data_IF_736031367562
#
_entry.id   IF_736031367562
#
_cell.length_a   1.000
_cell.length_b   1.000
_cell.length_c   1.000
_cell.angle_alpha   90.00
_cell.angle_beta   90.00
_cell.angle_gamma   90.00
#
_symmetry.space_group_name_H-M   'P 1'
#
loop_
_entity.id
_entity.type
_entity.pdbx_description
1 polymer ?
#
# COMPACT_ATOMS: atom_id res chain seq x y z
N UNK A 1 9.83 -6.05 -11.87
CA UNK A 1 8.78 -6.07 -10.87
C UNK A 1 7.53 -7.38 -11.26
N UNK A 2 7.87 -8.51 -10.34
CA UNK A 2 6.87 -9.51 -11.28
C UNK A 2 6.27 -9.51 -10.70
N UNK A 3 4.55 -9.55 -11.50
CA UNK A 3 3.23 -9.54 -10.83
C UNK A 3 3.08 -10.79 -10.93
N UNK A 4 2.94 -12.25 -9.94
CA UNK A 4 2.21 -13.12 -9.77
C UNK A 4 1.31 -13.03 -8.69
N UNK A 5 0.02 -12.96 -9.80
CA UNK A 5 -1.42 -13.35 -9.47
C UNK A 5 -1.72 -14.61 -8.61
N UNK A 6 -2.20 -14.41 -7.73
CA UNK A 6 -2.91 -16.34 -7.13
C UNK A 6 -2.29 -17.14 -6.21
N UNK A 7 -1.14 -16.72 -5.36
CA UNK A 7 -1.38 -17.47 -4.16
C UNK A 7 -0.19 -17.03 -3.29
N UNK A 8 -1.64 -16.11 -2.47
CA UNK A 8 -0.85 -15.25 -1.29
C UNK A 8 0.05 -15.56 -0.47
N UNK A 9 -0.40 -16.70 -0.15
CA UNK A 9 0.26 -18.24 1.24
C UNK A 9 1.89 -18.26 0.52
N UNK A 10 1.73 -18.90 -0.98
CA UNK A 10 3.29 -18.76 -1.56
C UNK A 10 4.19 -18.06 -1.30
N UNK A 11 3.35 -16.59 -1.75
CA UNK A 11 4.38 -15.55 -1.74
C UNK A 11 4.91 -14.97 -0.21
N UNK A 12 3.99 -14.65 0.57
CA UNK A 12 3.79 -14.48 2.10
C UNK A 12 5.49 -15.66 2.25
N UNK A 13 4.96 -17.13 2.57
CA UNK A 13 6.37 -17.82 2.88
C UNK A 13 7.84 -17.80 2.10
N UNK A 14 7.35 -17.26 0.93
CA UNK A 14 8.70 -17.08 0.40
C UNK A 14 9.11 -16.09 0.55
N UNK A 15 8.63 -14.74 0.80
CA UNK A 15 8.79 -13.36 1.14
C UNK A 15 9.70 -13.74 3.18
N UNK A 16 8.88 -14.27 3.64
CA UNK A 16 9.63 -14.88 4.81
C UNK A 16 10.79 -15.14 4.87
N UNK A 17 10.72 -16.47 4.16
CA UNK A 17 11.91 -17.37 4.05
C UNK A 17 13.36 -16.63 3.41
N UNK A 18 12.90 -15.73 2.35
CA UNK A 18 13.81 -14.95 1.88
C UNK A 18 14.20 -13.31 2.72
N UNK A 19 13.53 -13.38 3.51
CA UNK A 19 13.42 -12.39 4.92
C UNK A 19 14.40 -12.96 5.83
N UNK A 20 14.31 -13.81 5.95
CA UNK A 20 14.87 -15.30 6.99
C UNK A 20 16.23 -15.10 6.74
N UNK A 21 16.39 -15.60 5.19
CA UNK A 21 17.77 -16.00 4.48
C UNK A 21 18.84 -14.66 4.38
N UNK A 22 18.28 -13.83 4.78
CA UNK A 22 19.44 -12.29 4.45
C UNK A 22 18.93 -11.63 6.41
N UNK A 23 18.29 -12.22 7.10
CA UNK A 23 18.03 -11.83 8.35
C UNK A 23 19.30 -12.36 8.85
N UNK A 24 19.57 -13.89 8.28
CA UNK A 24 21.09 -14.66 9.09
C UNK A 24 22.38 -14.72 8.94
N UNK A 25 22.45 -13.90 7.87
CA UNK A 25 23.87 -13.31 8.23
C UNK A 25 24.15 -12.12 9.28
N UNK A 26 24.80 -12.13 10.39
CA UNK A 26 25.23 -11.65 11.26
C UNK A 26 26.16 -10.83 10.29
N UNK A 27 25.65 -9.79 9.96
CA UNK A 27 26.72 -8.27 9.60
C UNK A 27 26.88 -8.08 10.84
N UNK A 28 28.06 -8.25 11.35
CA UNK A 28 28.84 -6.95 12.03
C UNK A 28 27.73 -5.50 12.08
N UNK A 29 27.78 -4.92 12.65
CA UNK A 29 27.49 -3.45 12.84
C UNK A 29 28.51 -2.33 12.06
N UNK A 30 28.88 -3.07 11.05
CA UNK A 30 29.58 -1.52 10.56
C UNK A 30 28.98 -0.40 10.51
N UNK A 31 29.12 0.55 10.77
CA UNK A 31 28.90 1.66 10.43
C UNK A 31 28.52 2.41 9.22
N UNK A 32 27.07 2.95 8.71
CA UNK A 32 26.42 3.41 7.37
C UNK A 32 25.84 2.60 6.72
N UNK A 33 25.13 3.42 5.76
CA UNK A 33 23.64 3.03 4.88
C UNK A 33 23.79 1.74 4.04
N UNK A 34 23.27 0.68 3.49
CA UNK A 34 24.10 -0.63 2.80
C UNK A 34 24.76 0.23 1.55
N UNK A 35 23.67 1.67 1.20
CA UNK A 35 24.50 1.60 0.18
C UNK A 35 26.43 2.23 -0.34
N UNK A 36 26.45 2.95 1.24
CA UNK A 36 27.78 2.82 2.01
C UNK A 36 28.15 2.23 1.84
N UNK A 37 28.21 0.71 2.20
CA UNK A 37 29.03 -0.27 2.23
C UNK A 37 28.85 -0.93 1.19
N UNK A 38 28.43 -1.06 -0.05
CA UNK A 38 28.40 -1.62 -1.28
C UNK A 38 29.25 -0.93 -2.70
N UNK A 39 29.26 0.09 -2.17
CA UNK A 39 29.80 1.11 -3.12
C UNK A 39 31.44 1.94 -3.10
N UNK A 40 31.45 1.58 -1.95
CA UNK A 40 32.58 2.23 -0.85
C UNK A 40 33.98 2.42 -2.13
N UNK A 41 34.30 1.73 -3.07
CA UNK A 41 35.62 1.76 -4.02
C UNK A 41 35.00 1.24 -5.59
N UNK A 42 34.31 2.06 -6.08
CA UNK A 42 33.88 1.48 -7.74
C UNK A 42 33.45 3.20 -8.02
N UNK A 43 34.68 3.93 -8.69
CA UNK A 43 34.42 4.54 -9.28
C UNK A 43 34.04 3.88 -10.86
N UNK A 44 33.31 4.29 -11.98
CA UNK A 44 33.08 3.92 -12.86
C UNK A 44 33.04 5.19 -14.75
N UNK A 45 34.11 5.69 -14.75
CA UNK A 45 34.30 6.90 -15.50
C UNK A 45 33.99 6.64 -16.83
N UNK A 46 32.99 7.50 -17.83
CA UNK A 46 32.27 7.28 -18.08
C UNK A 46 33.66 6.95 -19.99
N UNK A 47 33.26 5.71 -20.51
CA UNK A 47 33.53 5.19 -21.74
C UNK A 47 35.03 4.17 -21.55
N UNK A 48 34.93 3.65 -19.73
CA UNK A 48 36.57 3.30 -19.48
C UNK A 48 35.65 1.65 -19.49
N UNK A 49 36.71 0.95 -19.49
CA UNK A 49 36.23 -0.84 -19.43
C UNK A 49 35.42 -1.28 -18.95
N UNK A 50 35.87 -1.12 -17.57
CA UNK A 50 34.25 -1.05 -17.28
C UNK A 50 32.94 -0.44 -17.17
N UNK A 51 33.23 0.29 -17.74
CA UNK A 51 31.64 1.07 -18.04
C UNK A 51 31.46 0.30 -19.30
N UNK A 52 32.03 -0.25 -20.51
CA UNK A 52 31.84 -0.72 -21.26
C UNK A 52 31.81 -2.48 -21.36
N UNK A 53 32.06 -3.41 -20.49
CA UNK A 53 31.94 -4.20 -20.09
C UNK A 53 30.57 -4.72 -18.97
N UNK A 54 30.34 -3.46 -18.50
CA UNK A 54 28.68 -3.29 -17.86
C UNK A 54 28.02 -3.15 -18.60
N UNK A 55 28.02 -2.63 -19.82
CA UNK A 55 26.78 -2.62 -20.68
C UNK A 55 26.53 -3.69 -21.09
N UNK A 56 28.01 -4.38 -21.47
CA UNK A 56 27.55 -5.55 -22.45
C UNK A 56 27.09 -6.88 -21.61
N UNK A 57 27.39 -6.72 -20.01
CA UNK A 57 26.92 -7.50 -19.27
C UNK A 57 25.54 -7.74 -19.24
N UNK A 58 25.04 -6.11 -19.32
CA UNK A 58 23.44 -5.96 -18.78
C UNK A 58 22.84 -6.41 -20.44
N UNK A 59 23.89 -6.08 -21.54
CA UNK A 59 22.48 -6.54 -22.61
C UNK A 59 22.98 -7.70 -22.81
N UNK A 60 23.79 -8.83 -22.40
CA UNK A 60 23.44 -10.12 -22.57
C UNK A 60 22.95 -11.09 -21.79
N UNK A 61 22.72 -10.58 -20.37
CA UNK A 61 21.65 -10.82 -19.67
C UNK A 61 19.98 -10.54 -19.56
N UNK A 62 19.85 -9.43 -20.78
CA UNK A 62 18.55 -8.84 -20.78
C UNK A 62 18.14 -10.30 -22.46
N UNK A 63 19.20 -9.92 -22.99
CA UNK A 63 19.05 -11.13 -23.92
C UNK A 63 18.60 -12.37 -23.92
N UNK A 64 19.45 -13.42 -22.67
CA UNK A 64 19.16 -14.27 -22.09
C UNK A 64 17.84 -14.06 -21.12
N UNK A 65 17.54 -13.72 -20.51
CA UNK A 65 15.85 -13.09 -19.96
C UNK A 65 14.96 -13.47 -20.88
N UNK A 66 14.90 -12.95 -22.19
CA UNK A 66 14.31 -12.82 -23.20
C UNK A 66 14.04 -13.83 -24.30
N UNK A 67 14.86 -14.74 -24.35
CA UNK A 67 15.17 -15.80 -24.61
C UNK A 67 14.26 -16.93 -24.14
N UNK A 68 14.61 -16.94 -22.59
CA UNK A 68 13.82 -18.07 -21.76
C UNK A 68 12.15 -17.58 -21.84
N UNK A 69 12.19 -16.46 -21.87
CA UNK A 69 10.50 -16.02 -21.40
C UNK A 69 9.97 -16.57 -23.10
N UNK A 70 10.83 -16.35 -24.34
CA UNK A 70 9.95 -16.38 -25.54
C UNK A 70 9.83 -17.93 -25.78
N UNK A 71 10.99 -19.08 -24.93
CA UNK A 71 10.95 -20.47 -25.37
C UNK A 71 9.82 -20.91 -24.24
N UNK A 72 9.25 -20.32 -23.56
CA UNK A 72 8.41 -20.58 -22.79
C UNK A 72 7.22 -19.70 -23.27
N UNK A 73 6.61 -18.69 -24.27
CA UNK A 73 5.36 -18.29 -24.72
C UNK A 73 5.10 -17.46 -23.66
N UNK A 74 5.46 -17.08 -22.79
CA UNK A 74 5.18 -15.95 -21.81
C UNK A 74 5.37 -14.73 -22.34
N UNK A 75 4.43 -13.87 -22.49
CA UNK A 75 4.17 -12.44 -22.85
C UNK A 75 5.15 -11.52 -22.13
N UNK A 76 5.52 -10.45 -22.38
CA UNK A 76 6.63 -10.07 -22.01
C UNK A 76 6.30 -8.38 -21.75
N UNK A 77 6.31 -7.19 -21.52
CA UNK A 77 6.89 -5.84 -20.91
C UNK A 77 7.91 -5.34 -20.64
N UNK A 78 8.88 -4.73 -21.47
CA UNK A 78 10.06 -4.34 -20.41
C UNK A 78 9.51 -2.88 -20.53
N UNK A 79 9.93 -1.99 -19.30
CA UNK A 79 9.65 -0.24 -19.43
C UNK A 79 11.23 -0.01 -19.48
N UNK A 80 11.57 1.08 -20.36
CA UNK A 80 12.10 2.23 -19.97
C UNK A 80 13.18 2.44 -18.45
N UNK A 81 14.02 2.35 -18.10
CA UNK A 81 14.00 2.85 -16.36
C UNK A 81 14.44 4.46 -16.58
N UNK A 82 13.77 5.05 -15.64
CA UNK A 82 14.22 6.78 -15.30
C UNK A 82 14.75 7.10 -14.02
N UNK A 83 15.12 8.55 -14.21
CA UNK A 83 15.83 8.52 -13.12
C UNK A 83 15.52 10.00 -12.65
N UNK A 84 16.05 10.50 -11.57
CA UNK A 84 15.61 12.13 -11.34
C UNK A 84 17.22 13.09 -11.99
N UNK A 85 16.56 13.68 -12.88
CA UNK A 85 17.57 14.48 -13.97
C UNK A 85 17.80 15.85 -13.14
N UNK A 86 16.47 16.47 -12.82
CA UNK A 86 16.46 18.10 -12.55
C UNK A 86 17.21 18.25 -10.61
N UNK A 87 16.72 17.53 -10.19
CA UNK A 87 16.91 17.81 -8.48
C UNK A 87 17.49 16.55 -8.08
N UNK A 88 18.00 15.95 -9.13
CA UNK A 88 19.50 14.78 -7.93
C UNK A 88 21.11 15.42 -8.36
N UNK A 89 21.95 16.50 -8.23
CA UNK A 89 23.41 16.95 -8.67
C UNK A 89 24.04 14.92 -8.84
N UNK A 90 25.10 15.03 -9.94
CA UNK A 90 25.81 14.06 -9.54
C UNK A 90 26.29 13.44 -8.28
N UNK A 91 26.99 12.28 -7.56
CA UNK A 91 26.89 12.17 -6.71
C UNK A 91 28.99 12.12 -6.76
N UNK A 92 29.54 11.82 -8.11
CA UNK A 92 30.96 11.45 -7.63
C UNK A 92 31.33 12.35 -9.43
N UNK A 93 32.36 13.15 -8.81
CA UNK A 93 32.62 13.95 -10.52
C UNK A 93 34.35 14.20 -10.76
N UNK A 94 34.28 12.82 -11.40
CA UNK A 94 35.70 12.88 -12.28
C UNK A 94 36.19 13.54 -13.19
N UNK A 95 37.84 14.69 -13.07
CA UNK A 95 38.33 15.42 -13.96
C UNK A 95 38.58 14.13 -15.11
N UNK A 96 38.27 14.74 -16.38
CA UNK A 96 38.40 14.06 -17.92
C UNK A 96 39.24 15.57 -18.50
N UNK A 97 40.08 14.98 -19.71
CA UNK A 97 40.64 15.49 -20.88
C UNK A 97 39.50 15.45 -21.52
N UNK A 98 38.73 14.57 -21.99
CA UNK A 98 37.70 14.30 -23.14
C UNK A 98 36.21 15.10 -22.86
N UNK A 99 36.08 15.44 -21.28
CA UNK A 99 34.41 15.89 -20.94
C UNK A 99 35.17 16.83 -19.99
N UNK A 100 33.88 17.84 -19.75
CA UNK A 100 33.91 18.34 -18.59
C UNK A 100 33.31 17.49 -17.40
N UNK A 101 33.80 18.09 -15.99
CA UNK A 101 33.47 17.09 -15.07
C UNK A 101 31.59 17.46 -14.48
N UNK A 102 30.62 16.16 -14.04
CA UNK A 102 29.50 16.16 -14.15
C UNK A 102 28.76 17.09 -13.50
N UNK A 103 29.61 17.94 -12.58
CA UNK A 103 28.73 19.07 -11.63
C UNK A 103 29.11 20.13 -12.68
N UNK A 104 30.16 20.41 -13.56
CA UNK A 104 30.10 21.50 -14.11
C UNK A 104 28.99 21.90 -15.09
N UNK A 105 28.86 20.54 -15.72
CA UNK A 105 27.70 20.24 -16.75
C UNK A 105 26.35 20.72 -16.21
N UNK A 106 26.04 19.97 -14.73
CA UNK A 106 25.20 19.83 -14.19
C UNK A 106 24.40 21.30 -13.73
N UNK A 107 25.46 22.14 -13.26
CA UNK A 107 25.26 23.25 -12.99
C UNK A 107 25.03 24.39 -14.35
N UNK A 108 25.67 24.17 -15.68
CA UNK A 108 25.13 24.79 -16.75
C UNK A 108 23.79 24.31 -17.41
N UNK A 109 23.44 23.19 -16.91
CA UNK A 109 22.13 22.63 -16.95
C UNK A 109 20.65 23.77 -16.46
N UNK A 110 21.26 23.67 -15.04
CA UNK A 110 20.53 24.55 -14.32
C UNK A 110 20.30 26.01 -15.08
N UNK A 111 21.60 27.11 -15.41
CA UNK A 111 21.57 28.33 -15.92
C UNK A 111 20.43 28.18 -17.18
N UNK A 112 20.79 27.13 -17.90
CA UNK A 112 19.95 27.10 -19.31
C UNK A 112 18.59 27.01 -18.85
N UNK A 113 18.25 26.15 -17.76
CA UNK A 113 17.01 26.11 -17.48
C UNK A 113 16.14 27.39 -17.06
N UNK A 114 17.09 27.90 -15.95
CA UNK A 114 16.57 29.36 -15.53
C UNK A 114 16.59 30.61 -16.69
N UNK A 115 17.01 30.36 -17.94
CA UNK A 115 17.07 31.31 -18.94
C UNK A 115 15.68 30.78 -19.67
N UNK A 116 14.93 29.37 -19.67
CA UNK A 116 13.78 29.52 -20.36
C UNK A 116 14.38 28.26 -21.61
N UNK A 117 15.64 27.99 -21.43
CA UNK A 117 16.31 26.89 -22.14
C UNK A 117 16.19 25.50 -22.26
N UNK A 118 14.81 24.73 -22.34
CA UNK A 118 14.22 23.62 -21.44
C UNK A 118 15.18 22.26 -22.15
N UNK A 119 14.83 22.52 -23.23
CA UNK A 119 15.70 21.58 -24.05
C UNK A 119 17.29 21.38 -24.12
N UNK A 120 17.81 22.41 -24.23
CA UNK A 120 19.32 22.06 -23.78
C UNK A 120 19.61 21.79 -22.65
N UNK A 121 18.36 22.49 -21.43
CA UNK A 121 18.99 21.94 -19.55
C UNK A 121 18.60 20.10 -19.91
N UNK A 122 17.67 19.77 -20.48
CA UNK A 122 17.11 18.26 -20.05
C UNK A 122 19.11 17.16 -20.98
N UNK A 123 19.20 17.95 -21.91
CA UNK A 123 20.10 17.12 -23.13
C UNK A 123 21.72 17.07 -21.84
N UNK A 124 21.81 18.42 -21.10
CA UNK A 124 22.95 19.06 -20.35
C UNK A 124 22.77 17.84 -19.00
N UNK A 125 21.42 17.99 -18.34
CA UNK A 125 21.36 17.06 -17.13
C UNK A 125 21.48 15.80 -17.25
N UNK A 126 21.09 15.27 -18.77
CA UNK A 126 21.29 13.56 -19.04
C UNK A 126 22.70 13.24 -19.24
N UNK A 127 23.60 14.44 -19.77
CA UNK A 127 24.76 14.19 -19.74
C UNK A 127 25.45 14.30 -18.92
N UNK A 128 25.24 15.22 -17.45
CA UNK A 128 25.38 15.30 -16.35
C UNK A 128 25.59 13.94 -15.53
N UNK A 129 24.06 13.27 -15.73
CA UNK A 129 24.14 11.82 -15.48
C UNK A 129 24.91 10.98 -15.72
N UNK A 130 24.94 10.95 -16.85
CA UNK A 130 26.29 9.98 -17.59
C UNK A 130 27.24 9.69 -17.74
N UNK A 131 27.92 10.90 -17.15
CA UNK A 131 29.20 11.75 -16.75
C UNK A 131 29.47 11.30 -14.50
N UNK A 132 28.47 10.86 -14.07
CA UNK A 132 27.92 10.34 -12.55
C UNK A 132 29.19 9.34 -12.47
N UNK A 133 30.15 9.45 -11.71
CA UNK A 133 31.53 8.57 -12.04
C UNK A 133 30.38 7.07 -10.98
N UNK A 134 29.59 7.52 -10.29
CA UNK A 134 28.75 6.58 -9.28
C UNK A 134 28.09 6.38 -10.36
N UNK A 135 27.95 5.41 -10.91
CA UNK A 135 26.65 4.86 -11.66
C UNK A 135 25.60 3.93 -10.79
N UNK A 136 24.95 4.96 -10.02
CA UNK A 136 23.66 4.17 -9.19
C UNK A 136 22.94 4.84 -10.51
N UNK A 137 22.66 5.77 -10.92
CA UNK A 137 21.25 6.12 -12.00
C UNK A 137 22.40 5.62 -13.49
N UNK A 138 21.62 4.61 -13.89
CA UNK A 138 21.53 4.07 -14.86
C UNK A 138 21.81 5.20 -16.37
N UNK A 139 23.07 4.86 -17.10
CA UNK A 139 23.44 5.75 -18.49
C UNK A 139 22.16 5.59 -19.34
N UNK A 140 22.44 6.64 -20.60
CA UNK A 140 21.03 6.70 -21.54
C UNK A 140 21.26 5.32 -22.06
N UNK A 141 22.49 5.11 -22.45
CA UNK A 141 22.93 4.05 -23.02
C UNK A 141 22.34 2.41 -22.72
N UNK A 142 21.60 2.40 -21.60
CA UNK A 142 20.78 1.32 -21.13
C UNK A 142 19.49 1.27 -21.79
N UNK A 143 18.96 2.82 -21.51
CA UNK A 143 17.43 2.73 -22.28
C UNK A 143 17.71 2.14 -23.85
N UNK A 144 18.74 2.41 -24.72
CA UNK A 144 19.01 2.40 -26.12
C UNK A 144 19.21 0.86 -26.00
N UNK A 145 19.79 0.11 -24.91
CA UNK A 145 20.45 -1.30 -24.70
C UNK A 145 18.76 -1.78 -25.05
N UNK A 146 17.69 -1.48 -24.03
CA UNK A 146 16.17 -1.81 -23.67
C UNK A 146 15.73 -1.88 -24.96
N UNK A 147 15.54 -0.79 -25.62
CA UNK A 147 14.98 -0.36 -26.61
C UNK A 147 15.34 -1.46 -27.78
N UNK A 148 16.68 -1.69 -28.38
CA UNK A 148 17.30 -2.76 -29.66
C UNK A 148 16.98 -3.97 -28.94
N UNK A 149 16.97 -4.26 -27.91
CA UNK A 149 16.82 -5.87 -27.31
C UNK A 149 15.21 -6.24 -27.43
N UNK A 150 14.41 -5.29 -26.84
CA UNK A 150 13.28 -5.47 -27.32
C UNK A 150 12.65 -5.70 -28.83
N UNK A 151 13.54 -4.88 -29.33
CA UNK A 151 13.65 -4.89 -30.72
C UNK A 151 13.57 -6.16 -31.60
N UNK A 152 14.85 -7.20 -31.28
CA UNK A 152 14.84 -7.78 -31.35
C UNK A 152 14.23 -9.14 -31.16
N UNK A 153 13.19 -9.15 -29.97
CA UNK A 153 12.94 -9.96 -29.48
C UNK A 153 11.49 -10.49 -29.59
N UNK A 154 11.03 -8.83 -30.12
CA UNK A 154 9.04 -8.59 -30.28
C UNK A 154 8.85 -8.58 -29.18
N UNK A 155 9.33 -7.86 -28.46
CA UNK A 155 9.08 -7.95 -27.03
C UNK A 155 8.40 -6.18 -27.16
N UNK A 156 7.37 -6.24 -26.16
CA UNK A 156 6.61 -4.76 -25.73
C UNK A 156 7.67 -3.55 -25.05
N UNK A 157 7.92 -2.86 -25.63
CA UNK A 157 8.49 -1.69 -24.71
C UNK A 157 8.08 -0.36 -25.14
N UNK A 158 8.41 -0.11 -23.42
CA UNK A 158 7.41 1.03 -22.77
C UNK A 158 8.03 1.73 -22.14
N UNK A 159 7.95 3.37 -23.34
CA UNK A 159 8.89 4.81 -23.15
C UNK A 159 8.49 5.34 -21.61
N UNK A 160 8.61 4.69 -20.58
CA UNK A 160 8.53 5.01 -19.22
C UNK A 160 9.23 6.85 -19.21
N UNK A 161 10.38 6.52 -19.78
CA UNK A 161 11.04 7.69 -19.62
C UNK A 161 10.78 9.11 -20.14
N UNK A 162 9.88 9.06 -21.36
CA UNK A 162 9.17 9.75 -22.15
C UNK A 162 7.91 10.36 -21.63
N UNK A 163 7.25 9.71 -20.93
CA UNK A 163 6.27 9.17 -20.14
C UNK A 163 6.14 10.22 -18.74
N UNK A 164 6.94 9.98 -18.22
CA UNK A 164 7.57 10.71 -16.85
C UNK A 164 7.86 12.25 -17.50
N UNK A 165 8.71 12.26 -18.35
CA UNK A 165 9.23 13.59 -19.23
C UNK A 165 7.88 14.60 -19.69
N UNK A 166 7.19 14.00 -20.00
CA UNK A 166 5.84 14.69 -20.46
C UNK A 166 5.36 15.05 -19.70
N UNK A 167 5.27 14.87 -18.26
CA UNK A 167 4.07 15.48 -17.19
C UNK A 167 4.72 16.43 -16.10
N UNK A 168 6.51 16.21 -16.29
CA UNK A 168 7.44 16.69 -15.75
C UNK A 168 7.45 18.16 -16.41
N UNK A 169 7.46 19.11 -14.82
CA UNK A 169 7.69 20.48 -15.17
C UNK A 169 9.17 20.78 -16.46
N UNK A 170 9.13 21.33 -17.42
CA UNK A 170 9.81 21.91 -18.41
C UNK A 170 10.30 20.34 -19.09
N UNK A 171 9.61 19.39 -19.03
CA UNK A 171 9.75 18.60 -19.65
C UNK A 171 10.84 17.75 -19.00
N UNK A 172 11.44 17.80 -17.99
CA UNK A 172 12.86 16.99 -17.11
C UNK A 172 12.04 16.71 -15.80
N UNK A 173 12.38 15.09 -15.60
CA UNK A 173 12.35 13.98 -14.58
C UNK A 173 12.89 14.80 -13.23
N UNK A 174 12.07 15.16 -11.83
CA UNK A 174 12.32 15.87 -10.95
C UNK A 174 11.90 14.84 -9.84
N UNK A 175 11.90 16.08 -8.54
CA UNK A 175 11.27 15.52 -7.24
C UNK A 175 9.67 15.40 -7.41
N UNK A 176 8.75 16.15 -8.04
CA UNK A 176 7.67 15.69 -8.77
C UNK A 176 7.07 14.46 -9.02
N UNK A 177 8.56 13.56 -9.56
CA UNK A 177 7.76 12.26 -9.54
C UNK A 177 8.87 11.40 -8.89
N UNK A 178 9.73 11.99 -8.59
CA UNK A 178 10.71 11.05 -7.83
C UNK A 178 11.04 11.06 -6.58
N UNK A 179 11.26 10.47 -5.55
CA UNK A 179 11.59 10.35 -4.17
C UNK A 179 12.97 10.36 -3.97
N UNK A 180 14.05 9.99 -4.89
CA UNK A 180 15.56 10.33 -4.47
C UNK A 180 15.89 10.05 -6.15
N UNK A 181 17.47 9.74 -6.06
CA UNK A 181 18.16 9.82 -7.41
C UNK A 181 17.30 8.58 -8.67
N UNK A 182 16.69 8.06 -7.96
CA UNK A 182 16.16 6.70 -9.28
C UNK A 182 15.16 6.28 -8.63
N UNK A 183 14.32 6.20 -7.62
CA UNK A 183 12.61 5.58 -7.11
C UNK A 183 12.10 6.39 -7.56
N UNK A 184 11.21 6.11 -8.06
CA UNK A 184 9.82 7.18 -8.37
C UNK A 184 9.10 7.20 -6.64
N UNK A 185 8.38 8.16 -6.77
CA UNK A 185 7.18 8.79 -5.57
C UNK A 185 5.91 7.81 -5.91
N UNK A 186 5.23 8.25 -5.06
CA UNK A 186 3.49 7.35 -5.27
C UNK A 186 2.69 7.55 -6.74
N UNK A 187 3.01 9.10 -7.39
CA UNK A 187 2.73 9.65 -8.25
C UNK A 187 3.19 8.92 -9.58
N UNK A 188 4.35 8.66 -9.45
CA UNK A 188 5.60 8.24 -10.35
C UNK A 188 5.03 6.77 -10.83
N UNK A 189 5.05 6.38 -9.70
CA UNK A 189 3.89 4.53 -9.72
C UNK A 189 2.75 4.07 -10.20
N UNK A 190 2.36 5.42 -9.74
CA UNK A 190 0.80 5.07 -10.81
C UNK A 190 1.00 5.42 -11.98
N UNK A 191 1.78 7.00 -12.35
CA UNK A 191 2.12 6.96 -13.94
C UNK A 191 2.57 5.35 -14.76
N UNK A 192 3.44 5.01 -14.05
CA UNK A 192 4.34 4.06 -14.59
C UNK A 192 3.39 2.68 -14.53
N UNK A 193 2.13 2.40 -13.55
CA UNK A 193 1.64 1.15 -13.36
C UNK A 193 0.19 1.07 -14.29
N UNK A 194 -0.08 2.66 -14.92
CA UNK A 194 -1.29 2.95 -16.09
C UNK A 194 -0.59 2.56 -17.46
N UNK A 195 0.89 3.69 -17.30
CA UNK A 195 1.87 2.81 -18.88
C UNK A 195 1.60 1.40 -18.96
N UNK A 196 2.33 0.50 -18.31
CA UNK A 196 2.20 -1.10 -18.34
C UNK A 196 0.49 -1.79 -18.52
N UNK A 197 -0.32 -1.02 -18.31
CA UNK A 197 -1.88 -1.38 -17.96
C UNK A 197 -2.12 -0.72 -19.09
N UNK A 198 -1.67 0.07 -20.22
CA UNK A 198 -2.41 0.88 -20.92
C UNK A 198 -1.39 -0.52 -22.24
N UNK A 199 0.18 -0.38 -22.03
CA UNK A 199 0.41 -1.40 -23.16
C UNK A 199 0.10 -2.87 -22.53
N UNK A 200 -0.62 -3.45 -21.84
CA UNK A 200 -0.97 -4.71 -21.83
C UNK A 200 -2.56 -4.97 -22.37
N UNK A 201 -3.00 -4.15 -22.72
CA UNK A 201 -4.46 -3.93 -23.61
C UNK A 201 -3.88 -3.76 -24.56
N UNK A 202 -3.40 -2.66 -25.28
CA UNK A 202 -2.55 -2.41 -26.63
C UNK A 202 -2.47 -3.57 -27.89
N UNK A 203 -0.95 -4.51 -26.57
CA UNK A 203 -1.19 -5.56 -26.53
C UNK A 203 -1.84 -7.23 -26.88
N UNK A 204 -3.44 -7.00 -26.49
CA UNK A 204 -4.19 -8.04 -26.27
C UNK A 204 -3.56 -8.75 -25.02
N UNK A 205 -3.26 -9.08 -23.87
CA UNK A 205 -2.36 -9.62 -23.39
C UNK A 205 -3.66 -9.49 -21.63
N UNK A 206 -4.64 -8.84 -22.25
CA UNK A 206 -5.51 -8.72 -20.79
C UNK A 206 -7.03 -9.78 -21.41
N UNK A 207 -7.63 -10.46 -20.53
CA UNK A 207 -8.76 -11.47 -21.67
C UNK A 207 -9.75 -10.12 -21.67
N UNK A 208 -10.46 -10.92 -22.79
CA UNK A 208 -11.43 -10.12 -23.67
C UNK A 208 -12.56 -10.03 -22.90
N UNK A 209 -12.96 -10.42 -22.65
CA UNK A 209 -14.71 -11.01 -22.01
C UNK A 209 -15.15 -10.40 -21.23
N UNK A 210 -14.63 -9.07 -20.57
CA UNK A 210 -15.13 -8.33 -19.59
C UNK A 210 -14.90 -7.21 -19.77
N UNK A 211 -16.02 -6.24 -20.19
CA UNK A 211 -16.19 -4.80 -20.28
C UNK A 211 -15.62 -4.03 -19.14
N UNK A 212 -14.97 -3.10 -18.65
CA UNK A 212 -15.04 -2.68 -17.65
C UNK A 212 -16.44 -1.92 -17.26
N UNK A 213 -16.38 -2.09 -16.41
CA UNK A 213 -18.18 -1.52 -15.46
C UNK A 213 -17.98 -0.06 -15.23
N UNK A 214 -16.49 0.44 -15.56
CA UNK A 214 -16.05 2.24 -14.84
C UNK A 214 -15.12 2.16 -16.15
N UNK A 215 -15.31 3.61 -16.57
CA UNK A 215 -14.50 3.82 -17.82
C UNK A 215 -12.79 3.75 -17.22
N UNK A 216 -12.25 3.78 -17.95
CA UNK A 216 -10.85 3.70 -17.76
C UNK A 216 -10.24 5.38 -17.03
N UNK A 217 -10.67 6.37 -17.43
CA UNK A 217 -10.51 7.57 -16.80
C UNK A 217 -11.00 8.16 -15.54
N UNK A 218 -11.97 6.86 -14.93
CA UNK A 218 -12.44 7.02 -13.78
C UNK A 218 -12.04 6.08 -12.89
N UNK A 219 -11.48 4.72 -13.21
CA UNK A 219 -10.92 3.74 -12.43
C UNK A 219 -9.23 4.41 -12.18
N UNK A 220 -8.89 5.45 -12.42
CA UNK A 220 -7.14 5.86 -11.80
C UNK A 220 -8.06 6.22 -10.78
N UNK A 221 -9.18 7.37 -10.80
CA UNK A 221 -8.99 7.89 -9.52
C UNK A 221 -9.78 7.36 -8.36
N UNK A 222 -10.27 6.33 -8.60
CA UNK A 222 -10.96 4.92 -7.69
C UNK A 222 -9.36 4.46 -7.22
N UNK A 223 -8.88 3.87 -8.00
CA UNK A 223 -7.24 3.44 -7.32
C UNK A 223 -6.51 4.37 -6.53
N UNK A 224 -6.83 5.70 -6.71
CA UNK A 224 -6.36 6.43 -5.73
C UNK A 224 -6.83 6.68 -4.71
N UNK A 225 -8.41 6.98 -4.47
CA UNK A 225 -9.13 6.79 -3.17
C UNK A 225 -8.81 5.68 -2.48
N UNK A 226 -8.82 4.60 -3.02
CA UNK A 226 -8.92 3.30 -1.74
C UNK A 226 -7.40 2.79 -2.15
N UNK A 227 -6.31 3.08 -2.31
CA UNK A 227 -5.16 2.98 -2.16
C UNK A 227 -4.84 2.86 -0.96
N UNK A 228 -4.75 1.69 -0.16
CA UNK A 228 -3.90 1.26 0.97
C UNK A 228 -2.80 1.96 1.77
N UNK A 229 -2.94 3.41 2.19
CA UNK A 229 -1.83 4.17 1.81
C UNK A 229 -2.02 5.27 2.94
N UNK A 230 -1.61 5.55 4.21
CA UNK A 230 -1.81 6.77 4.68
C UNK A 230 -0.58 7.58 5.08
N UNK A 231 -1.07 8.89 5.10
CA UNK A 231 0.30 9.62 5.92
C UNK A 231 1.59 9.34 6.87
N UNK A 232 0.81 8.64 7.54
CA UNK A 232 1.83 8.06 8.51
C UNK A 232 2.87 7.34 7.67
N UNK A 233 2.52 6.21 6.29
CA UNK A 233 3.35 6.16 5.95
C UNK A 233 4.55 7.13 4.99
N UNK A 234 3.42 7.94 4.09
CA UNK A 234 4.20 8.66 3.93
C UNK A 234 5.88 9.82 4.50
N UNK A 235 4.94 9.70 5.69
CA UNK A 235 5.57 10.25 7.25
C UNK A 235 7.13 9.48 7.34
N UNK A 236 6.75 8.26 7.49
CA UNK A 236 8.08 7.21 7.87
C UNK A 236 8.77 7.00 6.59
N UNK A 237 8.41 7.53 5.35
CA UNK A 237 9.13 7.53 4.10
C UNK A 237 10.00 8.51 4.23
N UNK A 238 9.36 9.89 4.43
CA UNK A 238 10.29 11.02 4.68
C UNK A 238 11.26 10.81 5.35
N UNK A 239 10.90 10.61 7.03
CA UNK A 239 11.61 10.28 7.95
C UNK A 239 13.13 9.09 7.45
N UNK A 240 12.82 8.32 6.81
CA UNK A 240 13.52 7.28 5.89
C UNK A 240 14.87 7.88 4.79
N UNK A 241 14.23 8.82 4.08
CA UNK A 241 15.02 9.60 2.95
C UNK A 241 15.46 10.47 3.64
N UNK A 242 15.34 11.34 5.02
CA UNK A 242 15.88 12.11 5.52
C UNK A 242 17.17 11.86 6.52
N UNK A 243 17.54 10.22 6.66
CA UNK A 243 18.30 9.59 7.35
C UNK A 243 19.50 9.07 5.98
N UNK A 244 18.72 8.27 4.91
CA UNK A 244 19.79 7.92 4.12
C UNK A 244 20.20 8.92 3.10
N UNK A 245 19.90 10.32 2.91
CA UNK A 245 20.81 11.11 2.09
C UNK A 245 21.13 12.21 3.36
N UNK A 246 21.22 11.65 4.72
CA UNK A 246 22.55 12.03 5.43
C UNK A 246 23.61 11.48 5.72
N UNK A 247 23.92 10.55 4.72
CA UNK A 247 25.20 9.64 4.89
C UNK A 247 25.15 9.92 3.11
N UNK A 248 26.68 8.91 3.03
CA UNK A 248 27.65 8.97 2.01
C UNK A 248 26.40 8.31 0.72
N UNK A 249 26.30 8.30 -0.60
CA UNK A 249 26.53 9.34 -1.31
C UNK A 249 26.35 10.61 -1.31
N UNK A 250 25.47 11.18 -0.45
CA UNK A 250 24.51 12.39 -0.69
C UNK A 250 25.00 13.25 -0.10
N UNK A 251 25.81 13.22 1.43
CA UNK A 251 26.82 14.01 1.72
C UNK A 251 28.10 13.67 2.42
N UNK A 252 29.37 14.28 2.35
CA UNK A 252 30.30 13.80 3.20
C UNK A 252 29.89 13.29 4.32
N UNK A 253 31.04 12.37 5.06
CA UNK A 253 30.84 11.34 6.65
C UNK A 253 30.85 12.41 7.69
N UNK A 254 31.46 13.81 7.19
CA UNK A 254 31.78 14.95 8.36
C UNK A 254 30.39 15.73 8.72
N UNK A 255 29.67 16.06 7.45
CA UNK A 255 28.32 16.68 7.28
C UNK A 255 27.29 16.44 7.76
N UNK A 256 27.47 14.75 7.92
CA UNK A 256 25.86 13.92 8.59
C UNK A 256 25.90 14.28 10.37
N UNK A 257 24.56 15.09 10.23
CA UNK A 257 24.23 15.53 11.10
C UNK A 257 23.41 14.68 12.20
N UNK A 258 23.43 14.39 13.71
CA UNK A 258 22.69 13.73 14.28
C UNK A 258 20.94 13.43 14.02
N UNK A 259 20.32 12.40 14.38
CA UNK A 259 19.12 12.15 13.94
C UNK A 259 18.19 12.92 14.34
N UNK A 260 18.62 13.48 15.86
CA UNK A 260 17.57 14.47 16.66
C UNK A 260 17.02 15.20 15.54
N UNK A 261 18.87 15.75 14.76
CA UNK A 261 18.93 17.60 14.56
C UNK A 261 18.01 17.69 12.85
N UNK A 262 17.85 16.21 12.19
CA UNK A 262 17.48 16.08 10.84
C UNK A 262 15.82 16.26 11.00
N UNK A 263 15.18 15.26 11.71
CA UNK A 263 13.95 15.24 11.78
C UNK A 263 13.12 15.91 13.11
N UNK A 264 12.18 16.86 13.36
CA UNK A 264 11.86 17.74 14.28
C UNK A 264 10.25 17.42 13.93
N UNK A 265 9.48 16.58 15.19
CA UNK A 265 8.31 16.35 14.88
C UNK A 265 7.17 17.63 15.04
N UNK A 266 6.55 17.85 14.47
CA UNK A 266 5.77 18.54 14.20
C UNK A 266 4.22 18.57 14.77
N UNK A 267 4.17 17.21 14.39
CA UNK A 267 2.37 16.79 14.79
C UNK A 267 2.60 15.54 15.35
N UNK A 268 1.41 14.36 15.20
CA UNK A 268 1.45 13.13 16.24
C UNK A 268 2.15 12.14 15.16
N UNK A 269 1.30 11.79 13.96
CA UNK A 269 1.84 11.57 13.16
C UNK A 269 3.23 11.12 12.97
N UNK A 270 3.99 12.56 13.01
CA UNK A 270 5.55 12.71 13.38
C UNK A 270 5.92 12.20 13.99
N UNK A 271 5.62 12.41 15.43
CA UNK A 271 5.67 11.45 16.91
C UNK A 271 5.74 10.07 16.29
N UNK A 272 4.76 9.46 15.91
CA UNK A 272 4.82 7.89 15.76
C UNK A 272 5.71 7.50 14.76
N UNK A 273 6.07 8.39 13.79
CA UNK A 273 6.71 7.97 12.72
C UNK A 273 8.14 8.18 13.68
N UNK A 274 8.66 9.06 13.97
CA UNK A 274 10.07 9.05 14.91
C UNK A 274 10.47 8.04 15.67
N UNK A 275 9.03 7.75 16.57
CA UNK A 275 9.01 6.20 17.14
C UNK A 275 9.85 4.60 16.90
N UNK A 276 8.88 4.73 15.61
CA UNK A 276 9.02 3.63 14.44
C UNK A 276 10.31 3.31 14.04
N UNK A 277 11.11 4.94 13.44
CA UNK A 277 12.23 4.48 12.65
C UNK A 277 13.15 5.00 14.04
N UNK A 278 12.85 4.99 15.37
CA UNK A 278 14.39 4.50 15.87
C UNK A 278 13.90 3.22 16.86
N UNK A 279 12.88 2.35 16.21
CA UNK A 279 12.83 0.90 16.29
C UNK A 279 12.11 0.70 17.89
N UNK A 280 11.03 1.66 18.67
CA UNK A 280 10.16 1.96 19.71
C UNK A 280 9.54 0.99 19.84
N UNK A 281 8.56 1.09 18.56
CA UNK A 281 7.41 0.39 18.45
C UNK A 281 7.45 -0.46 17.19
N UNK A 282 6.41 -1.67 17.06
CA UNK A 282 6.36 -1.80 15.31
C UNK A 282 5.41 -0.64 14.52
N UNK A 283 5.51 -1.69 13.44
CA UNK A 283 5.01 -0.97 12.45
C UNK A 283 3.12 -0.95 12.61
N UNK A 284 3.15 -2.09 12.96
CA UNK A 284 1.41 -2.87 13.73
C UNK A 284 1.31 -1.53 14.56
N UNK A 285 2.02 -1.30 15.57
CA UNK A 285 1.69 -0.19 16.88
C UNK A 285 1.63 1.13 15.90
N UNK A 286 2.63 1.60 15.09
CA UNK A 286 2.60 2.97 14.99
C UNK A 286 0.95 3.22 14.41
N UNK A 287 0.29 2.24 13.44
CA UNK A 287 -0.58 2.71 12.76
C UNK A 287 -1.98 2.33 13.71
N UNK A 288 -1.83 1.68 14.80
CA UNK A 288 -3.07 1.53 15.98
C UNK A 288 -2.91 2.84 16.98
N UNK A 289 -1.57 2.98 17.02
CA UNK A 289 -1.36 4.53 17.74
C UNK A 289 -1.72 5.84 17.50
N UNK A 290 -2.12 6.16 15.64
CA UNK A 290 -2.37 7.33 15.19
C UNK A 290 -3.49 6.82 14.43
N UNK A 291 -4.09 5.73 14.67
CA UNK A 291 -6.03 5.43 14.82
C UNK A 291 -6.25 5.94 15.99
N UNK A 292 -5.71 5.12 17.48
CA UNK A 292 -6.34 5.93 18.57
C UNK A 292 -5.97 7.33 18.42
N UNK A 293 -5.11 7.87 18.11
CA UNK A 293 -5.00 9.74 17.92
C UNK A 293 -6.35 10.61 17.00
N UNK A 294 -6.13 9.89 16.00
CA UNK A 294 -7.50 9.95 15.31
C UNK A 294 -8.94 9.58 15.78
N UNK A 295 -9.32 8.88 16.58
CA UNK A 295 -10.33 8.45 17.77
C UNK A 295 -10.50 9.31 18.51
N UNK A 296 -9.35 9.99 18.89
CA UNK A 296 -9.73 11.15 20.26
C UNK A 296 -10.29 12.31 20.16
N UNK A 297 -9.53 12.74 18.36
CA UNK A 297 -9.96 13.76 17.78
C UNK A 297 -11.43 13.59 16.99
N UNK A 298 -12.43 12.84 17.15
CA UNK A 298 -13.54 12.18 16.62
C UNK A 298 -13.53 11.85 15.27
N UNK A 299 -12.19 11.98 14.89
CA UNK A 299 -12.16 11.76 13.40
C UNK A 299 -12.53 10.29 12.62
N UNK A 300 -13.47 9.35 13.07
CA UNK A 300 -13.80 8.19 12.30
C UNK A 300 -12.95 7.89 11.20
N UNK A 301 -12.57 8.73 10.51
CA UNK A 301 -12.55 8.19 8.76
C UNK A 301 -10.95 8.24 9.12
N UNK A 302 -10.65 8.59 10.04
CA UNK A 302 -9.07 8.98 10.04
C UNK A 302 -8.61 7.30 10.88
N UNK A 303 -9.24 7.30 11.58
CA UNK A 303 -9.38 5.94 12.88
C UNK A 303 -9.75 4.73 11.91
N UNK A 304 -10.30 4.47 10.97
CA UNK A 304 -10.59 3.34 10.16
C UNK A 304 -9.82 3.34 8.73
N UNK A 305 -9.18 4.43 8.33
CA UNK A 305 -8.37 4.67 7.06
C UNK A 305 -7.04 3.53 7.73
N UNK A 306 -6.36 3.84 9.04
CA UNK A 306 -5.63 3.15 9.63
C UNK A 306 -5.37 1.62 10.62
N UNK A 307 -6.83 1.71 10.68
CA UNK A 307 -7.67 0.23 10.75
C UNK A 307 -7.27 -0.51 9.69
N UNK A 308 -7.98 0.03 8.29
CA UNK A 308 -8.16 -0.83 7.12
C UNK A 308 -6.55 -1.16 6.59
N UNK A 309 -5.92 -0.61 7.08
CA UNK A 309 -3.98 -1.02 6.61
C UNK A 309 -4.05 -2.09 7.24
N UNK A 310 -4.18 -2.19 8.29
CA UNK A 310 -3.70 -3.15 9.44
C UNK A 310 -4.68 -4.56 8.93
N UNK A 311 -5.60 -4.18 8.85
CA UNK A 311 -6.65 -5.25 7.88
C UNK A 311 -6.17 -5.65 6.74
N UNK A 312 -5.54 -4.79 5.68
CA UNK A 312 -4.98 -5.40 4.55
C UNK A 312 -3.66 -6.43 4.36
N UNK A 313 -2.72 -5.45 5.53
CA UNK A 313 -1.69 -6.19 5.57
C UNK A 313 -1.53 -7.56 6.50
N UNK A 314 -2.80 -7.97 7.43
CA UNK A 314 -2.95 -8.74 8.78
C UNK A 314 -4.48 -9.14 8.48
N UNK A 315 -5.23 -9.75 7.22
CA UNK A 315 -6.61 -10.10 7.17
C UNK A 315 -7.34 -10.84 7.72
N UNK A 316 -6.41 -11.63 8.68
CA UNK A 316 -6.98 -12.89 9.46
C UNK A 316 -6.98 -12.65 10.76
N UNK A 317 -6.31 -11.62 11.59
CA UNK A 317 -6.38 -11.42 12.55
C UNK A 317 -7.53 -10.22 13.59
N UNK A 318 -8.42 -11.54 14.32
CA UNK A 318 -9.47 -10.81 14.40
C UNK A 318 -9.31 -9.84 15.16
N UNK A 319 -8.44 -9.65 16.38
CA UNK A 319 -8.88 -8.58 16.92
C UNK A 319 -8.53 -7.15 16.52
N UNK A 320 -7.89 -7.13 15.69
CA UNK A 320 -8.23 -5.95 14.71
C UNK A 320 -10.39 -5.32 14.18
N UNK A 321 -10.46 -6.27 13.62
CA UNK A 321 -12.15 -6.18 13.49
C UNK A 321 -12.77 -6.27 14.66
N UNK A 322 -12.50 -6.80 15.98
CA UNK A 322 -13.03 -6.87 17.44
C UNK A 322 -12.84 -5.46 17.83
N UNK A 323 -12.29 -4.71 17.71
CA UNK A 323 -11.61 -3.62 18.07
C UNK A 323 -12.00 -2.41 17.32
N UNK A 324 -12.09 -2.35 15.62
CA UNK A 324 -12.95 -1.75 14.65
C UNK A 324 -14.37 -1.93 15.58
N UNK A 325 -14.97 -3.15 15.24
CA UNK A 325 -16.62 -3.44 15.44
C UNK A 325 -16.60 -2.32 17.30
N UNK A 326 -16.27 -2.80 18.28
CA UNK A 326 -16.66 -2.50 19.34
C UNK A 326 -16.63 -0.94 19.47
N UNK A 327 -15.34 -0.25 18.42
CA UNK A 327 -15.67 1.56 18.90
C UNK A 327 -16.56 1.80 18.26
N UNK A 328 -16.72 1.14 16.66
CA UNK A 328 -18.16 1.69 15.82
C UNK A 328 -19.54 1.74 16.55
N UNK A 329 -19.68 0.23 17.18
CA UNK A 329 -20.82 0.45 18.11
C UNK A 329 -21.06 1.13 19.43
N UNK A 330 -19.60 1.40 19.87
CA UNK A 330 -20.07 2.53 21.37
C UNK A 330 -20.20 4.00 20.34
N UNK A 331 -19.71 4.15 19.61
CA UNK A 331 -20.23 5.63 18.78
C UNK A 331 -21.58 5.15 17.95
N UNK A 332 -22.08 4.18 17.89
CA UNK A 332 -23.90 4.09 17.64
C UNK A 332 -23.53 4.02 16.15
N UNK A 333 -22.27 4.00 15.30
CA UNK A 333 -22.28 3.55 13.97
C UNK A 333 -22.10 2.10 13.04
N UNK A 334 -23.62 1.76 13.59
CA UNK A 334 -23.86 0.98 13.19
C UNK A 334 -23.89 0.40 11.70
N UNK A 335 -24.51 1.66 11.06
CA UNK A 335 -24.34 0.93 8.83
C UNK A 335 -22.64 0.60 8.72
N UNK A 336 -21.85 1.18 9.35
CA UNK A 336 -20.28 0.89 9.53
C UNK A 336 -19.80 -0.42 10.06
N UNK A 337 -20.26 -0.65 10.78
CA UNK A 337 -20.10 -1.94 11.80
C UNK A 337 -20.13 -3.14 11.21
N UNK A 338 -21.79 -3.05 10.82
CA UNK A 338 -21.85 -4.12 10.34
C UNK A 338 -21.04 -4.93 9.18
N UNK A 339 -20.43 -4.46 8.36
CA UNK A 339 -19.41 -4.47 7.30
C UNK A 339 -17.93 -5.44 8.21
N UNK A 340 -17.49 -4.77 9.50
CA UNK A 340 -16.57 -5.30 9.88
C UNK A 340 -17.27 -6.77 10.80
N UNK A 341 -18.26 -6.86 11.28
CA UNK A 341 -18.86 -7.53 11.74
C UNK A 341 -18.35 -8.97 11.19
N UNK A 342 -19.55 -8.64 9.99
CA UNK A 342 -19.50 -9.52 8.57
C UNK A 342 -18.24 -10.23 8.32
N UNK A 343 -17.03 -9.45 8.06
CA UNK A 343 -15.54 -10.02 7.74
C UNK A 343 -15.05 -10.20 8.50
N UNK A 344 -15.33 -10.56 9.86
CA UNK A 344 -14.30 -10.85 11.20
C UNK A 344 -15.39 -12.46 11.22
N UNK A 345 -16.57 -12.03 11.30
CA UNK A 345 -17.39 -13.50 11.10
C UNK A 345 -17.06 -14.68 10.46
N UNK A 346 -16.49 -13.67 8.77
CA UNK A 346 -16.37 -14.91 8.14
C UNK A 346 -14.92 -15.87 8.19
N UNK A 347 -14.17 -14.95 8.86
CA UNK A 347 -12.63 -15.15 9.19
C UNK A 347 -12.80 -16.76 10.43
N UNK A 348 -13.79 -15.82 11.10
CA UNK A 348 -13.63 -17.12 12.29
C UNK A 348 -15.54 -16.80 13.44
N UNK A 349 -16.33 -17.56 13.10
CA UNK A 349 -17.66 -17.47 13.68
C UNK A 349 -17.90 -17.46 15.05
N UNK A 350 -18.38 -16.54 15.80
CA UNK A 350 -18.48 -16.02 17.06
C UNK A 350 -19.84 -15.52 17.45
N UNK A 351 -19.96 -15.77 18.91
CA UNK A 351 -21.46 -15.64 19.61
C UNK A 351 -21.96 -13.65 19.71
N UNK A 352 -20.70 -13.30 19.42
CA UNK A 352 -20.70 -11.86 19.86
C UNK A 352 -21.41 -10.90 17.86
N UNK A 353 -20.25 -11.31 17.03
CA UNK A 353 -20.72 -10.68 15.55
C UNK A 353 -21.78 -11.44 14.99
N UNK A 354 -22.04 -12.78 15.72
CA UNK A 354 -23.41 -12.65 15.39
C UNK A 354 -24.91 -12.26 15.98
N UNK A 355 -24.37 -11.74 17.46
CA UNK A 355 -25.24 -11.24 18.17
C UNK A 355 -25.65 -9.72 17.61
N UNK A 356 -24.65 -9.10 16.90
CA UNK A 356 -24.51 -7.63 16.75
C UNK A 356 -24.94 -7.51 15.77
N UNK A 357 -24.57 -8.28 14.55
CA UNK A 357 -25.16 -8.71 12.90
C UNK A 357 -26.62 -8.90 13.32
N UNK A 358 -27.29 -9.48 14.23
CA UNK A 358 -28.80 -10.28 14.08
C UNK A 358 -29.71 -8.69 14.54
N UNK A 359 -28.76 -7.69 15.65
CA UNK A 359 -29.31 -6.87 16.59
C UNK A 359 -29.69 -5.56 15.15
N UNK A 360 -28.75 -5.34 14.53
CA UNK A 360 -28.28 -4.50 14.04
C UNK A 360 -29.40 -4.62 12.07
N UNK A 361 -29.65 -6.15 11.94
CA UNK A 361 -30.40 -6.55 11.02
C UNK A 361 -32.37 -6.41 11.44
N UNK A 362 -32.32 -6.61 12.50
CA UNK A 362 -33.43 -6.17 13.54
C UNK A 362 -33.93 -5.02 13.86
N UNK A 363 -33.14 -3.77 13.66
CA UNK A 363 -33.05 -2.82 13.84
C UNK A 363 -33.24 -2.03 12.53
N UNK A 364 -33.10 -2.23 11.65
CA UNK A 364 -32.88 -2.17 10.02
C UNK A 364 -34.24 -2.37 9.46
N UNK A 365 -35.27 -3.48 10.36
CA UNK A 365 -36.37 -4.36 9.77
C UNK A 365 -36.30 -5.73 8.95
N UNK A 366 -34.98 -5.98 9.03
CA UNK A 366 -34.51 -6.77 8.22
C UNK A 366 -34.49 -8.61 8.79
N UNK A 367 -36.05 -8.91 9.29
CA UNK A 367 -36.52 -10.09 10.51
C UNK A 367 -36.00 -11.19 10.11
N UNK A 368 -35.81 -11.52 8.83
CA UNK A 368 -35.13 -12.50 7.98
C UNK A 368 -33.18 -13.08 8.40
N UNK A 369 -33.12 -12.08 8.27
CA UNK A 369 -32.08 -12.13 8.59
C UNK A 369 -31.05 -11.94 10.35
N UNK A 370 -31.93 -10.99 11.32
CA UNK A 370 -31.70 -10.97 12.51
C UNK A 370 -32.09 -12.29 12.88
N UNK A 371 -33.22 -13.16 12.58
CA UNK A 371 -33.36 -14.86 12.62
C UNK A 371 -32.43 -15.39 12.72
N UNK A 372 -31.56 -15.40 11.57
CA UNK A 372 -30.60 -16.13 11.12
C UNK A 372 -29.32 -16.28 11.89
N UNK A 373 -28.92 -14.65 12.08
CA UNK A 373 -27.78 -14.23 13.18
C UNK A 373 -28.21 -14.50 14.62
N UNK A 374 -29.25 -14.13 15.18
CA UNK A 374 -29.50 -14.38 16.28
C UNK A 374 -29.65 -15.79 16.74
N UNK A 375 -30.03 -16.82 15.69
CA UNK A 375 -30.20 -18.52 15.87
C UNK A 375 -29.28 -18.35 16.03
N UNK A 376 -27.67 -18.26 15.22
CA UNK A 376 -26.64 -18.72 15.48
C UNK A 376 -25.41 -18.30 16.65
N UNK A 377 -26.13 -17.15 16.99
CA UNK A 377 -25.27 -16.63 18.46
C UNK A 377 -26.27 -17.27 19.61
N UNK A 378 -27.14 -17.71 19.49
CA UNK A 378 -27.80 -18.46 20.60
C UNK A 378 -27.33 -20.10 20.34
N UNK A 379 -26.99 -20.67 19.09
CA UNK A 379 -26.08 -22.08 18.98
C UNK A 379 -24.93 -21.47 19.36
N UNK A 380 -24.36 -20.44 19.23
CA UNK A 380 -22.95 -20.20 19.88
C UNK A 380 -22.81 -20.89 21.10
N UNK A 381 -23.96 -21.08 21.82
CA UNK A 381 -23.94 -20.74 23.55
C UNK A 381 -23.91 -19.15 23.90
N UNK A 382 -24.16 -18.44 23.13
CA UNK A 382 -24.40 -17.03 23.49
C UNK A 382 -25.30 -17.26 25.13
N UNK A 383 -24.77 -16.40 26.41
CA UNK A 383 -25.54 -16.69 27.52
C UNK A 383 -26.34 -15.14 28.34
N UNK A 384 -26.28 -14.07 26.90
CA UNK A 384 -26.80 -13.07 26.61
C UNK A 384 -28.65 -12.98 26.57
N UNK A 385 -29.16 -13.07 27.71
CA UNK A 385 -30.85 -12.58 27.20
C UNK A 385 -30.98 -11.74 26.17
N UNK A 386 -30.67 -10.81 26.11
CA UNK A 386 -30.91 -10.13 24.77
C UNK A 386 -30.44 -10.49 23.86
N UNK A 387 -30.13 -11.31 23.22
CA UNK A 387 -30.06 -12.80 21.97
C UNK A 387 -31.34 -13.05 21.90
N UNK A 388 -32.38 -13.48 22.90
CA UNK A 388 -33.27 -13.82 23.04
C UNK A 388 -34.44 -13.11 22.74
N UNK A 389 -34.64 -11.97 23.40
CA UNK A 389 -35.53 -10.71 23.32
C UNK A 389 -35.56 -10.26 21.95
N UNK A 390 -34.47 -9.83 21.85
CA UNK A 390 -34.44 -9.61 20.40
C UNK A 390 -34.71 -10.45 19.17
N UNK A 391 -34.52 -12.14 19.51
CA UNK A 391 -35.07 -13.08 18.46
C UNK A 391 -36.53 -12.97 18.49
N UNK A 392 -37.32 -13.00 19.74
CA UNK A 392 -38.68 -12.73 20.31
C UNK A 392 -39.09 -12.02 19.26
N UNK A 393 -38.38 -10.58 19.23
CA UNK A 393 -39.21 -9.68 18.32
C UNK A 393 -38.77 -9.62 16.72
N UNK A 394 -38.01 -10.84 16.40
CA UNK A 394 -37.79 -10.95 14.97
C UNK A 394 -39.18 -11.99 14.53
N UNK A 395 -39.08 -12.76 15.43
CA UNK A 395 -40.59 -13.82 15.01
C UNK A 395 -41.59 -13.06 14.96
N UNK A 396 -41.27 -11.72 16.03
CA UNK A 396 -42.74 -10.94 16.27
C UNK A 396 -43.10 -10.34 14.79
N UNK A 397 -41.97 -9.59 14.33
CA UNK A 397 -42.40 -8.69 13.03
C UNK A 397 -43.09 -10.00 12.03
N UNK A 398 -42.03 -10.97 11.80
CA UNK A 398 -42.41 -12.07 10.99
C UNK A 398 -44.09 -12.85 11.19
N UNK A 399 -44.65 -12.27 12.35
CA UNK A 399 -46.30 -12.69 12.92
C UNK A 399 -45.77 -14.39 13.62
N UNK A 400 -44.83 -14.23 13.91
CA UNK A 400 -44.84 -15.76 14.20
C UNK A 400 -44.71 -16.00 15.98
N UNK A 401 -45.89 -15.90 16.24
CA UNK A 401 -45.91 -15.51 17.17
C UNK A 401 -46.07 -16.58 18.19
N UNK A 402 -46.14 -17.85 18.29
CA UNK A 402 -46.06 -18.60 19.07
C UNK A 402 -44.54 -19.15 19.39
N UNK A 403 -44.09 -18.90 18.02
CA UNK A 403 -42.17 -18.91 18.50
C UNK A 403 -41.80 -17.70 19.13
N UNK A 404 -42.32 -16.79 18.84
CA UNK A 404 -41.56 -15.89 19.71
C UNK A 404 -42.13 -15.92 21.12
N UNK A 405 -43.21 -16.56 21.65
CA UNK A 405 -43.89 -16.40 23.12
C UNK A 405 -42.82 -17.52 23.52
N UNK A 406 -42.41 -18.95 22.77
CA UNK A 406 -41.62 -19.29 23.45
C UNK A 406 -40.37 -18.68 23.70
N UNK A 407 -39.39 -18.04 22.80
CA UNK A 407 -38.19 -17.28 22.92
C UNK A 407 -38.48 -16.43 24.17
N UNK A 408 -39.35 -15.43 24.21
CA UNK A 408 -39.49 -15.06 25.02
C UNK A 408 -39.28 -15.50 26.30
N UNK A 409 -40.33 -16.44 26.27
CA UNK A 409 -39.91 -17.28 27.63
C UNK A 409 -39.16 -17.48 27.90
N UNK A 410 -37.85 -18.46 26.75
CA UNK A 410 -36.71 -18.41 27.45
C UNK A 410 -35.44 -17.80 27.73
N UNK A 411 -36.02 -16.32 27.16
CA UNK A 411 -35.19 -15.16 27.85
C UNK A 411 -35.33 -15.04 29.17
N UNK A 412 -36.92 -15.21 29.63
CA UNK A 412 -37.20 -14.57 30.99
C UNK A 412 -36.95 -16.07 31.71
N UNK A 413 -36.60 -17.00 31.28
CA UNK A 413 -35.89 -18.37 32.29
C UNK A 413 -34.34 -17.99 32.61
N UNK A 414 -33.64 -17.42 31.55
CA UNK A 414 -32.32 -16.43 31.95
C UNK A 414 -32.13 -15.94 32.60
N UNK A 415 -32.86 -14.69 32.61
CA UNK A 415 -33.08 -13.01 32.91
C UNK A 415 -34.13 -12.93 33.86
N UNK A 416 -35.20 -12.90 34.75
CA UNK A 416 -36.61 -12.83 35.15
C UNK A 416 -37.04 -11.69 34.56
N UNK A 417 -36.03 -10.31 35.22
CA UNK A 417 -36.32 -9.17 34.94
C UNK A 417 -36.25 -8.52 34.00
N UNK A 418 -35.84 -9.05 32.97
CA UNK A 418 -35.14 -8.45 31.13
C UNK A 418 -36.35 -7.50 31.02
N UNK A 419 -35.80 -6.01 30.84
CA UNK A 419 -36.12 -4.72 30.51
C UNK A 419 -37.81 -5.20 29.23
N UNK A 420 -38.50 -4.66 29.79
CA UNK A 420 -39.63 -4.82 28.56
C UNK A 420 -40.06 -6.25 27.94
N UNK A 421 -39.58 -7.27 28.55
CA UNK A 421 -39.67 -8.73 27.99
C UNK A 421 -41.08 -9.05 28.27
N UNK A 422 -41.55 -9.31 29.81
CA UNK A 422 -42.88 -9.22 30.03
C UNK A 422 -44.00 -8.52 29.48
N UNK A 423 -43.75 -7.51 29.27
CA UNK A 423 -45.02 -6.48 28.35
C UNK A 423 -44.98 -7.35 26.67
N UNK A 424 -44.18 -7.57 26.03
CA UNK A 424 -43.60 -8.31 24.95
C UNK A 424 -44.51 -9.45 25.23
N UNK A 425 -44.22 -10.39 26.28
CA UNK A 425 -44.94 -11.56 26.42
C UNK A 425 -46.75 -11.75 26.51
N UNK A 426 -46.82 -10.28 26.77
CA UNK A 426 -48.27 -10.00 27.21
C UNK A 426 -49.25 -9.72 25.97
N UNK A 427 -48.27 -8.62 24.78
CA UNK A 427 -48.54 -8.54 23.88
C UNK A 427 -48.42 -10.01 22.92
N UNK A 428 -47.42 -10.26 22.59
CA UNK A 428 -47.46 -12.35 22.37
C UNK A 428 -48.82 -12.49 22.59
N UNK A 429 -49.44 -12.65 23.47
CA UNK A 429 -50.30 -13.56 24.12
C UNK A 429 -51.69 -13.08 23.81
N UNK A 430 -51.99 -11.89 23.93
CA UNK A 430 -53.06 -11.33 23.27
C UNK A 430 -53.29 -11.51 21.55
N UNK A 431 -51.59 -11.66 21.07
CA UNK A 431 -51.82 -11.64 19.66
C UNK A 431 -52.39 -12.80 19.20
N UNK A 432 -51.74 -13.88 19.90
CA UNK A 432 -52.33 -15.42 19.73
C UNK A 432 -53.76 -15.68 19.58
N UNK A 433 -54.21 -15.36 21.16
CA UNK A 433 -55.80 -15.11 21.08
C UNK A 433 -56.53 -14.60 20.52
N UNK A 434 -56.11 -13.43 19.57
CA UNK A 434 -57.17 -12.85 18.66
C UNK A 434 -56.59 -13.69 17.21
N UNK A 435 -55.98 -14.25 17.04
CA UNK A 435 -55.62 -15.38 15.94
C UNK A 435 -56.75 -16.16 15.80
N UNK A 436 -56.85 -16.85 16.93
CA UNK A 436 -57.71 -17.95 17.24
C UNK A 436 -59.59 -17.78 17.75
N UNK A 437 -59.99 -16.73 17.24
CA UNK A 437 -61.27 -15.77 17.11
C UNK A 437 -61.36 -15.71 16.08
#
# INVERSE_FOLDING_TARGET
MFCISTNIKLFSLFVISSLEYFASENLEESPGTLMSRMAKDQYIPMNSDKYTIGLEQFEGNMREILELIKSHNVPVIVGKVVSNLKDQKPFISVPSEDYPTANQVYEEAKKKLMNGHSKDADSLFRLAKDLDALRFRAPEKINQIIRQVCGEYNATCVSIDSIFNSVSPYGIIGNNLMTDHLHPNIEGYQLMGKAYYEAMEQAGYLPKNEKPQIPFSSQDSLTRIDFTFTDLDSTIGNCRMLLLQNDWPFIEKWQKKPTRLLFTPKNFLDSIAFNFMMNKISWADAHLNAADAYLKKHDVNGYLKHMDILLYQYPIVVEYYDQISLTLLQMQLYDTAIKYLHARYKIEPDDYSAKWIGNIALFKGNADEAINYLTKSYELNSTDAQVLYNLAGAYYQKKLYNTALNTINNCLNIEPNYPQANILKQQLTQAINSQSK
#
